data_IF_209120173453
#
_entry.id   IF_209120173453
#
_cell.length_a   1.000
_cell.length_b   1.000
_cell.length_c   1.000
_cell.angle_alpha   90.00
_cell.angle_beta   90.00
_cell.angle_gamma   90.00
#
_symmetry.space_group_name_H-M   'P 1'
#
loop_
_entity.id
_entity.type
_entity.pdbx_description
1 polymer ?
#
# COMPACT_ATOMS: atom_id res chain seq x y z
N UNK A 1 5.13 0.06 -46.05
CA UNK A 1 5.13 0.43 -45.04
C UNK A 1 3.78 -0.70 -44.21
N UNK A 2 5.30 -1.06 -42.76
CA UNK A 2 4.33 -1.90 -42.06
C UNK A 2 3.42 -1.22 -41.17
N UNK A 3 2.73 -1.16 -41.15
CA UNK A 3 1.26 -0.64 -39.99
C UNK A 3 1.25 -1.16 -38.86
N UNK A 4 2.21 -0.24 -38.01
CA UNK A 4 2.11 -1.11 -36.05
C UNK A 4 0.98 0.08 -35.77
N UNK A 5 -0.18 -1.23 -35.51
CA UNK A 5 -1.39 -1.01 -34.79
C UNK A 5 -1.11 -0.19 -33.11
N UNK A 6 -1.10 0.87 -33.15
CA UNK A 6 -1.24 1.31 -31.73
C UNK A 6 -2.23 0.51 -30.88
N UNK A 7 -1.21 0.35 -29.77
CA UNK A 7 -2.49 -0.40 -28.90
C UNK A 7 -2.80 0.25 -28.10
N UNK A 8 -4.60 -0.18 -28.07
CA UNK A 8 -5.50 0.60 -27.29
C UNK A 8 -5.23 0.21 -25.99
N UNK A 9 -4.97 1.39 -24.95
CA UNK A 9 -5.00 1.71 -23.43
C UNK A 9 -6.03 2.38 -22.83
N UNK A 10 -7.42 2.37 -23.77
CA UNK A 10 -8.29 3.27 -22.85
C UNK A 10 -8.63 2.49 -22.05
N UNK A 11 -8.91 1.06 -21.81
CA UNK A 11 -9.43 0.45 -20.90
C UNK A 11 -8.70 -0.05 -19.79
N UNK A 12 -7.34 1.08 -19.78
CA UNK A 12 -6.37 0.61 -18.75
C UNK A 12 -6.49 1.63 -17.43
N UNK A 13 -6.23 1.20 -16.02
CA UNK A 13 -6.63 2.32 -14.92
C UNK A 13 -4.58 2.32 -14.65
N UNK A 14 -4.82 3.57 -13.39
CA UNK A 14 -3.07 3.14 -13.22
C UNK A 14 -3.87 3.76 -11.49
N UNK A 15 -3.15 2.88 -10.82
CA UNK A 15 -2.67 2.85 -8.95
C UNK A 15 -2.10 3.50 -8.57
N UNK A 16 -2.39 5.22 -8.06
CA UNK A 16 -1.75 6.00 -7.15
C UNK A 16 -1.75 5.57 -5.34
N UNK A 17 -0.59 5.05 -5.04
CA UNK A 17 -0.55 4.56 -3.08
C UNK A 17 0.23 6.45 -2.23
N UNK A 18 -0.18 6.56 -1.76
CA UNK A 18 0.13 6.92 -0.34
C UNK A 18 0.60 6.74 0.78
N UNK A 19 1.83 6.10 1.09
CA UNK A 19 2.16 5.57 2.53
C UNK A 19 2.46 6.87 3.16
N UNK A 20 1.34 7.74 4.04
CA UNK A 20 1.96 8.90 4.92
C UNK A 20 2.09 8.10 6.12
N UNK A 21 2.36 9.54 7.36
CA UNK A 21 3.13 9.26 8.70
C UNK A 21 1.60 8.39 9.34
N UNK A 22 0.07 8.82 9.17
CA UNK A 22 -0.78 9.11 9.73
C UNK A 22 -1.96 7.96 9.21
N UNK A 23 -1.79 7.75 8.11
CA UNK A 23 -2.57 7.00 6.79
C UNK A 23 -1.85 6.60 5.46
N UNK A 24 -1.91 5.55 5.34
CA UNK A 24 -2.20 5.16 4.06
C UNK A 24 -3.18 5.04 3.14
N UNK A 25 -3.13 5.62 1.54
CA UNK A 25 -4.08 6.33 0.77
C UNK A 25 -4.40 5.42 -0.34
N UNK A 26 -4.75 5.28 -0.90
CA UNK A 26 -5.47 5.01 -2.56
C UNK A 26 -5.74 5.99 -3.47
N UNK A 27 -5.73 5.77 -4.64
CA UNK A 27 -6.77 6.22 -5.55
C UNK A 27 -6.10 5.63 -7.14
N UNK A 28 -7.32 5.20 -7.43
CA UNK A 28 -7.49 4.73 -8.81
C UNK A 28 -8.36 5.65 -10.12
N UNK A 29 -7.19 5.57 -11.27
CA UNK A 29 -7.35 6.50 -12.09
C UNK A 29 -7.75 5.89 -13.42
N UNK A 30 -8.48 6.50 -13.95
CA UNK A 30 -8.46 5.99 -15.77
C UNK A 30 -7.44 6.54 -16.47
N UNK A 31 -7.82 6.10 -18.13
CA UNK A 31 -6.78 6.83 -19.01
C UNK A 31 -7.27 8.09 -19.13
N UNK A 32 -8.15 8.53 -19.18
CA UNK A 32 -8.22 9.81 -19.02
C UNK A 32 -7.65 10.86 -17.76
N UNK A 33 -7.19 10.20 -17.05
CA UNK A 33 -6.73 10.73 -15.62
C UNK A 33 -7.74 11.05 -14.62
N UNK A 34 -8.86 10.54 -14.59
CA UNK A 34 -10.49 10.74 -14.22
C UNK A 34 -10.47 9.49 -12.57
N UNK A 35 -10.60 10.13 -11.51
CA UNK A 35 -10.79 9.15 -9.89
C UNK A 35 -11.53 8.45 -10.45
N UNK A 36 -12.01 7.07 -10.25
CA UNK A 36 -12.70 6.07 -10.61
C UNK A 36 -13.12 5.66 -9.02
N UNK A 37 -12.03 5.34 -8.05
CA UNK A 37 -12.19 4.90 -6.57
C UNK A 37 -11.36 5.40 -5.97
N UNK A 38 -11.31 5.68 -4.62
CA UNK A 38 -10.13 6.34 -3.36
C UNK A 38 -10.90 5.18 -2.12
N UNK A 39 -9.59 5.35 -1.68
CA UNK A 39 -9.11 4.50 -0.16
C UNK A 39 -8.53 5.26 0.89
N UNK A 40 -8.69 5.56 2.00
CA UNK A 40 -7.78 5.84 2.79
C UNK A 40 -8.03 4.83 3.95
N UNK A 41 -7.04 4.73 4.89
CA UNK A 41 -6.30 4.00 6.05
C UNK A 41 -6.81 4.37 7.08
N UNK A 42 -6.62 4.82 7.87
CA UNK A 42 -5.92 5.63 9.29
C UNK A 42 -5.47 4.48 10.27
N UNK A 43 -4.01 4.99 10.63
CA UNK A 43 -3.10 3.57 11.15
C UNK A 43 -3.69 3.94 13.12
N UNK A 44 -4.26 4.98 13.60
CA UNK A 44 -4.77 5.18 15.08
C UNK A 44 -5.91 4.83 15.42
N UNK A 45 -6.71 4.51 14.19
CA UNK A 45 -8.57 3.82 14.17
C UNK A 45 -8.67 2.55 13.68
N UNK A 46 -8.09 2.57 12.15
CA UNK A 46 -7.98 1.22 11.24
C UNK A 46 -7.61 -0.17 11.13
N UNK A 47 -6.20 0.40 12.02
CA UNK A 47 -5.16 -0.65 12.90
C UNK A 47 -4.98 -0.62 14.20
N UNK A 48 -5.75 -0.28 14.98
CA UNK A 48 -5.43 -0.12 16.90
C UNK A 48 -4.59 -0.74 17.45
N UNK A 49 -4.67 -2.12 17.22
CA UNK A 49 -3.55 -2.73 17.90
C UNK A 49 -1.95 -2.65 18.08
N UNK A 50 -1.26 -1.52 16.79
CA UNK A 50 -0.52 -1.31 16.70
C UNK A 50 -0.23 -0.25 17.72
N UNK A 51 -1.10 0.07 18.63
CA UNK A 51 -0.96 1.53 19.58
C UNK A 51 -0.33 2.31 19.20
N UNK A 52 -0.40 2.74 17.98
CA UNK A 52 0.15 4.68 17.57
C UNK A 52 -0.57 5.60 18.89
N UNK A 53 0.07 6.47 17.98
CA UNK A 53 -0.66 8.14 18.40
C UNK A 53 0.26 8.94 17.48
N UNK A 54 -0.82 9.45 16.39
CA UNK A 54 -0.47 9.95 14.68
C UNK A 54 0.33 9.25 14.32
N UNK A 55 -0.35 8.10 14.08
CA UNK A 55 0.89 7.06 13.39
C UNK A 55 2.06 6.71 13.67
N UNK A 56 2.15 6.98 14.94
CA UNK A 56 3.85 6.80 15.65
C UNK A 56 4.20 6.05 16.84
N UNK A 57 5.11 5.18 17.27
CA UNK A 57 5.13 5.14 18.80
C UNK A 57 6.24 5.83 19.68
N UNK A 58 6.18 6.58 20.65
CA UNK A 58 6.90 7.14 21.30
C UNK A 58 8.38 6.18 21.43
N UNK A 59 9.52 6.57 21.56
CA UNK A 59 10.72 5.66 21.74
C UNK A 59 11.24 5.97 23.24
N UNK A 60 12.47 5.42 23.72
CA UNK A 60 12.91 5.86 25.37
C UNK A 60 13.08 6.93 25.04
N UNK A 61 13.61 7.62 24.64
CA UNK A 61 13.86 9.27 24.42
C UNK A 61 12.36 9.82 24.22
N UNK A 62 12.36 11.12 24.67
CA UNK A 62 11.47 12.03 23.81
C UNK A 62 11.51 12.94 22.38
N UNK A 63 12.46 12.64 22.34
CA UNK A 63 12.79 12.79 20.47
C UNK A 63 13.07 11.81 19.91
N UNK A 64 12.15 10.14 19.85
CA UNK A 64 12.47 9.48 18.96
C UNK A 64 11.75 8.70 18.81
N UNK A 65 10.80 8.74 17.58
CA UNK A 65 9.84 8.07 17.33
C UNK A 65 10.40 6.78 16.32
N UNK A 66 9.10 5.32 16.75
CA UNK A 66 9.64 4.55 15.78
C UNK A 66 8.27 3.61 15.57
N UNK A 67 8.38 2.98 14.32
CA UNK A 67 6.71 2.12 13.54
C UNK A 67 7.05 0.70 13.54
N UNK A 68 5.88 0.05 13.98
CA UNK A 68 6.02 -0.61 13.67
C UNK A 68 5.92 -1.31 12.11
N UNK A 69 6.96 -2.09 11.22
CA UNK A 69 6.85 -1.71 9.40
C UNK A 69 5.42 -3.05 9.37
N UNK A 70 5.25 -3.79 10.14
CA UNK A 70 3.98 -4.88 9.58
C UNK A 70 2.57 -4.04 9.75
N UNK A 71 2.44 -2.87 10.62
CA UNK A 71 1.66 -2.11 10.36
C UNK A 71 0.63 -1.44 9.58
N UNK A 72 2.28 -1.25 8.39
CA UNK A 72 1.85 -0.58 6.72
C UNK A 72 1.46 -1.93 6.19
N UNK A 73 1.95 -2.93 6.49
CA UNK A 73 1.92 -4.58 5.51
C UNK A 73 0.33 -4.49 5.75
N UNK A 74 -0.33 -4.84 6.86
CA UNK A 74 -1.65 -4.72 7.04
C UNK A 74 -2.61 -3.51 6.87
N UNK A 75 -2.20 -2.30 7.10
CA UNK A 75 -2.83 -1.54 6.45
C UNK A 75 -2.90 -1.29 4.66
N UNK A 76 -1.80 -2.00 3.81
CA UNK A 76 -2.25 -2.08 2.66
C UNK A 76 -2.53 -3.29 2.30
N UNK A 77 -3.21 -4.63 3.05
CA UNK A 77 -3.80 -5.70 2.79
C UNK A 77 -5.15 -4.78 3.01
N UNK A 78 -5.33 -4.06 4.02
CA UNK A 78 -6.87 -3.53 4.13
C UNK A 78 -7.31 -2.54 2.93
N UNK A 79 -6.26 -2.15 2.38
CA UNK A 79 -6.52 -0.99 1.41
C UNK A 79 -6.99 -1.56 0.18
N UNK A 80 -6.40 -2.60 -0.42
CA UNK A 80 -6.52 -3.11 -1.30
C UNK A 80 -7.85 -3.84 -1.40
N UNK A 81 -7.71 -4.84 -0.13
CA UNK A 81 -9.69 -5.31 0.15
C UNK A 81 -10.57 -4.04 0.13
N UNK A 82 -10.18 -2.73 0.54
CA UNK A 82 -11.58 -1.61 0.33
C UNK A 82 -11.79 -0.98 -0.97
N UNK A 83 -10.67 -1.13 -1.45
CA UNK A 83 -10.61 -0.89 -3.25
C UNK A 83 -11.59 -1.85 -3.99
N UNK A 84 -11.29 -3.24 -3.41
CA UNK A 84 -11.84 -4.22 -4.22
C UNK A 84 -13.43 -4.20 -3.54
N UNK A 85 -13.64 -4.21 -2.43
CA UNK A 85 -14.97 -3.85 -1.53
C UNK A 85 -16.16 -2.68 -2.48
N UNK A 86 -15.10 -1.73 -3.00
CA UNK A 86 -15.96 -0.82 -3.77
C UNK A 86 -16.00 -0.80 -5.13
N UNK A 87 -16.00 -1.92 -5.69
CA UNK A 87 -15.95 -2.32 -6.96
C UNK A 87 -14.53 -1.78 -7.73
N UNK A 88 -13.39 -1.95 -7.56
CA UNK A 88 -12.07 -1.47 -8.20
C UNK A 88 -11.85 -2.68 -8.64
N UNK A 89 -11.92 -2.34 -10.23
CA UNK A 89 -11.60 -3.39 -10.94
C UNK A 89 -9.86 -3.55 -11.14
N UNK A 90 -9.04 -3.95 -10.34
CA UNK A 90 -7.65 -4.20 -9.90
C UNK A 90 -7.06 -4.88 -11.08
N UNK A 91 -7.47 -5.77 -11.55
CA UNK A 91 -7.28 -6.77 -13.28
C UNK A 91 -6.62 -5.28 -14.77
N UNK A 92 -7.28 -4.41 -14.00
CA UNK A 92 -6.98 -3.49 -15.32
C UNK A 92 -6.24 -2.52 -14.76
N UNK A 93 -5.25 -2.62 -13.61
CA UNK A 93 -3.82 -1.59 -13.11
C UNK A 93 -2.66 -1.99 -14.39
N UNK A 94 -2.69 -0.92 -15.03
CA UNK A 94 -1.59 -1.21 -15.91
C UNK A 94 -0.11 -0.32 -15.23
N UNK A 95 -0.20 0.20 -14.70
CA UNK A 95 0.78 0.65 -13.57
C UNK A 95 0.13 0.93 -12.07
N UNK A 96 1.38 0.90 -11.15
CA UNK A 96 1.36 1.54 -9.61
C UNK A 96 2.38 2.16 -9.63
N UNK A 97 1.80 3.69 -9.08
CA UNK A 97 2.38 4.77 -8.50
C UNK A 97 2.69 4.95 -7.27
N UNK A 98 3.59 5.60 -6.77
CA UNK A 98 3.77 5.97 -5.39
C UNK A 98 3.90 6.82 -4.95
N UNK A 99 3.79 7.34 -3.48
CA UNK A 99 4.77 8.14 -2.60
C UNK A 99 4.90 7.84 -1.10
N UNK A 100 5.67 7.93 -0.37
CA UNK A 100 5.71 7.70 1.12
C UNK A 100 6.56 8.87 1.96
N UNK A 101 5.79 8.70 3.05
CA UNK A 101 7.04 9.23 3.96
C UNK A 101 8.39 9.64 3.71
N UNK A 102 9.10 10.98 4.19
CA UNK A 102 10.32 10.62 3.66
C UNK A 102 11.04 10.42 5.05
N UNK A 103 12.69 10.00 4.99
CA UNK A 103 13.20 9.88 5.91
C UNK A 103 13.06 8.42 6.84
N UNK A 104 11.82 7.76 6.62
CA UNK A 104 12.16 6.62 7.43
C UNK A 104 12.67 5.24 6.82
N UNK A 105 13.21 4.35 7.52
CA UNK A 105 13.94 3.25 7.02
C UNK A 105 13.59 2.07 7.38
N UNK A 106 13.50 0.87 6.88
CA UNK A 106 12.78 0.11 7.35
C UNK A 106 14.02 -0.84 7.11
N UNK A 107 14.28 -1.85 8.30
CA UNK A 107 15.49 -2.99 7.99
C UNK A 107 14.94 -4.48 7.86
N UNK A 108 15.36 -4.90 6.72
CA UNK A 108 14.67 -6.48 6.32
C UNK A 108 16.03 -7.20 7.22
N UNK A 109 15.03 -8.59 7.85
CA UNK A 109 15.70 -9.21 8.16
C UNK A 109 16.22 -10.67 6.90
N UNK A 110 17.50 -11.51 6.90
CA UNK A 110 17.42 -12.11 5.58
C UNK A 110 16.16 -13.17 5.71
N UNK A 111 15.75 -13.80 6.77
CA UNK A 111 14.20 -14.29 6.58
C UNK A 111 12.85 -13.24 6.36
N UNK A 112 12.87 -12.19 6.36
CA UNK A 112 11.91 -11.36 5.88
C UNK A 112 12.03 -11.13 4.56
N UNK A 113 13.29 -11.34 3.68
CA UNK A 113 13.48 -11.42 2.29
C UNK A 113 13.13 -12.48 1.45
N UNK A 114 13.62 -13.42 2.16
CA UNK A 114 13.12 -15.11 1.81
C UNK A 114 11.52 -15.45 1.76
N UNK A 115 11.26 -14.74 2.59
CA UNK A 115 9.75 -14.91 2.80
C UNK A 115 8.74 -13.92 2.01
N UNK A 116 9.51 -12.99 1.32
CA UNK A 116 8.65 -11.81 0.39
C UNK A 116 8.84 -12.41 -1.11
N UNK A 117 9.91 -13.45 -0.96
CA UNK A 117 10.03 -14.16 -2.54
C UNK A 117 9.32 -15.06 -3.06
N UNK A 118 8.50 -15.91 -1.28
CA UNK A 118 7.28 -17.02 -1.29
C UNK A 118 6.02 -16.53 -0.84
N UNK A 119 5.69 -15.45 -1.36
CA UNK A 119 4.39 -15.25 -0.83
C UNK A 119 3.49 -16.03 -1.46
N UNK A 120 2.51 -16.35 -0.51
CA UNK A 120 1.35 -17.08 -1.00
C UNK A 120 0.05 -16.22 -1.11
N UNK A 121 -0.61 -16.22 -2.41
CA UNK A 121 -1.87 -15.61 -2.91
C UNK A 121 -3.03 -16.00 -1.76
N UNK A 122 -3.26 -17.34 -0.91
CA UNK A 122 -4.03 -17.64 -0.38
C UNK A 122 -4.17 -17.42 1.08
N UNK A 123 -2.71 -16.11 1.86
CA UNK A 123 -2.97 -15.81 2.89
C UNK A 123 -2.68 -13.73 2.57
N UNK A 124 -3.17 -13.49 3.80
CA UNK A 124 -2.94 -12.15 3.75
C UNK A 124 -1.54 -11.73 3.93
N UNK A 125 -1.00 -10.45 3.51
CA UNK A 125 0.38 -10.16 3.61
C UNK A 125 1.09 -10.23 4.81
N UNK A 126 0.23 -9.50 5.90
CA UNK A 126 0.83 -9.02 6.93
C UNK A 126 0.88 -10.70 7.90
N UNK A 127 0.25 -11.45 7.15
CA UNK A 127 0.12 -13.04 8.35
C UNK A 127 1.70 -13.83 7.73
N UNK A 128 2.48 -13.22 6.47
CA UNK A 128 3.47 -14.02 6.07
C UNK A 128 4.55 -13.11 5.96
N UNK A 129 4.31 -11.64 6.24
CA UNK A 129 5.49 -10.94 6.85
C UNK A 129 5.98 -10.02 7.89
N UNK A 130 6.22 -11.14 8.95
CA UNK A 130 5.69 -10.32 10.74
C UNK A 130 6.94 -9.94 11.40
N UNK A 131 8.29 -10.07 10.59
CA UNK A 131 9.57 -9.89 11.22
C UNK A 131 10.56 -8.57 10.41
#
# INVERSE_FOLDING_TARGET
MCHRISPDYSANTYLGIHLGTRRIAAVQLDSDLKVLHTTVVRYDVDVPEFCTVNGVNRGHSSSVYHVNPVMWVKALDILLNSLEAQGAKLHTVAAIGGTTQHHGTVYWSELGLRRLCGLNALFRLHEQLTD
#
